data_IF_943031407630
#
_entry.id   IF_943031407630
#
_cell.length_a   1.000
_cell.length_b   1.000
_cell.length_c   1.000
_cell.angle_alpha   90.00
_cell.angle_beta   90.00
_cell.angle_gamma   90.00
#
_symmetry.space_group_name_H-M   'P 1'
#
loop_
_entity.id
_entity.type
_entity.pdbx_description
1 polymer ?
#
# COMPACT_ATOMS: atom_id res chain seq x y z
N UNK A 1 17.85 -4.10 6.54
CA UNK A 1 18.96 -3.40 5.48
C UNK A 1 18.97 -1.53 5.80
N UNK A 2 19.01 -1.49 7.06
CA UNK A 2 19.50 0.12 7.75
C UNK A 2 20.82 -0.20 7.71
N UNK A 3 21.42 1.06 7.85
CA UNK A 3 23.14 0.70 7.67
C UNK A 3 23.57 1.32 6.41
N UNK A 4 23.56 2.70 5.92
CA UNK A 4 24.31 3.38 5.58
C UNK A 4 24.15 4.71 5.86
N UNK A 5 24.65 5.45 7.24
CA UNK A 5 24.45 6.89 7.30
C UNK A 5 24.61 7.72 5.73
N UNK A 6 24.26 8.81 6.14
CA UNK A 6 24.25 9.49 4.96
C UNK A 6 25.04 11.05 5.57
N UNK A 7 25.79 11.24 5.17
CA UNK A 7 26.57 12.37 5.80
C UNK A 7 25.88 13.91 6.23
N UNK A 8 25.65 14.36 7.46
CA UNK A 8 24.44 15.49 7.57
C UNK A 8 23.29 15.30 7.62
N UNK A 9 22.73 14.09 7.50
CA UNK A 9 21.26 13.60 7.59
C UNK A 9 21.15 12.93 8.65
N UNK A 10 20.04 13.25 9.73
CA UNK A 10 19.03 12.22 10.59
C UNK A 10 18.76 11.11 10.17
N UNK A 11 18.78 10.06 10.09
CA UNK A 11 18.39 8.57 9.57
C UNK A 11 16.39 8.84 10.02
N UNK A 12 16.28 9.93 11.14
CA UNK A 12 14.77 9.86 11.90
C UNK A 12 14.22 11.11 10.81
N UNK A 13 14.46 11.70 10.08
CA UNK A 13 14.42 12.93 9.02
C UNK A 13 13.87 12.20 8.04
N UNK A 14 12.53 11.76 8.22
CA UNK A 14 11.51 11.26 6.92
C UNK A 14 11.58 12.05 5.56
N UNK A 15 11.68 13.59 6.08
CA UNK A 15 11.43 14.37 4.86
C UNK A 15 12.22 14.41 3.83
N UNK A 16 13.43 13.99 4.00
CA UNK A 16 14.89 14.24 3.52
C UNK A 16 14.71 13.42 1.99
N UNK A 17 14.75 14.50 1.21
CA UNK A 17 14.42 13.71 -0.28
C UNK A 17 15.25 12.58 -0.03
N UNK A 18 16.69 12.25 0.05
CA UNK A 18 17.57 11.05 -0.12
C UNK A 18 17.28 10.36 0.56
N UNK A 19 16.81 10.10 2.18
CA UNK A 19 15.87 9.02 2.61
C UNK A 19 14.82 8.59 2.19
N UNK A 20 14.25 9.06 1.29
CA UNK A 20 13.00 9.07 0.99
C UNK A 20 12.70 8.01 -0.64
N UNK A 21 14.36 8.85 -1.12
CA UNK A 21 14.87 8.13 -2.60
C UNK A 21 14.71 6.11 -1.82
N UNK A 22 15.77 6.35 -0.64
CA UNK A 22 16.18 4.68 -0.52
C UNK A 22 15.47 4.24 0.17
N UNK A 23 14.49 4.43 0.69
CA UNK A 23 13.13 3.81 0.69
C UNK A 23 12.24 3.19 0.71
N UNK A 24 11.88 4.16 -0.84
CA UNK A 24 11.19 3.89 -2.45
C UNK A 24 12.06 2.95 -2.57
N UNK A 25 13.24 2.81 -3.04
CA UNK A 25 14.05 1.88 -3.75
C UNK A 25 14.12 0.54 -2.70
N UNK A 26 14.44 0.58 -1.39
CA UNK A 26 13.93 -0.83 -0.20
C UNK A 26 12.71 -1.23 -0.53
N UNK A 27 11.29 -0.60 -0.67
CA UNK A 27 10.15 -1.09 -0.34
C UNK A 27 10.23 -1.75 -1.88
N UNK A 28 10.15 -1.07 -3.03
CA UNK A 28 10.43 -1.59 -4.59
C UNK A 28 11.15 -3.18 -4.75
N UNK A 29 12.42 -3.21 -3.95
CA UNK A 29 13.22 -4.31 -4.20
C UNK A 29 12.36 -5.26 -3.11
N UNK A 30 11.84 -4.88 -1.91
CA UNK A 30 10.97 -5.84 -1.31
C UNK A 30 9.71 -6.35 -1.91
N UNK A 31 9.33 -5.48 -2.66
CA UNK A 31 7.98 -5.64 -3.50
C UNK A 31 8.36 -7.23 -4.33
N UNK A 32 9.18 -6.43 -5.10
CA UNK A 32 9.42 -7.24 -6.20
C UNK A 32 10.21 -9.06 -5.51
N UNK A 33 10.91 -9.21 -5.01
CA UNK A 33 11.20 -9.83 -3.89
C UNK A 33 10.08 -10.94 -3.15
N UNK A 34 9.38 -10.36 -2.68
CA UNK A 34 7.44 -10.77 -2.56
C UNK A 34 7.08 -11.31 -3.68
N UNK A 35 6.71 -10.77 -5.08
CA UNK A 35 6.61 -11.27 -5.96
C UNK A 35 6.77 -12.53 -6.47
N UNK A 36 8.43 -12.51 -6.21
CA UNK A 36 8.82 -13.74 -6.83
C UNK A 36 8.69 -15.13 -6.32
N UNK A 37 8.89 -15.03 -4.49
CA UNK A 37 8.84 -15.63 -3.54
C UNK A 37 7.10 -16.43 -3.55
N UNK A 38 6.41 -15.27 -3.66
CA UNK A 38 5.04 -15.83 -4.00
C UNK A 38 4.80 -16.35 -5.36
N UNK A 39 5.04 -15.99 -6.80
CA UNK A 39 5.02 -16.88 -7.39
C UNK A 39 5.54 -18.28 -7.02
N UNK A 40 6.87 -18.54 -6.77
CA UNK A 40 7.63 -19.17 -6.26
C UNK A 40 6.89 -20.52 -5.58
N UNK A 41 6.11 -19.99 -4.54
CA UNK A 41 5.58 -20.98 -3.71
C UNK A 41 4.27 -21.06 -4.36
N UNK A 42 3.55 -20.55 -5.04
CA UNK A 42 2.01 -20.75 -6.11
C UNK A 42 2.43 -21.93 -6.97
N UNK A 43 3.38 -21.93 -7.34
CA UNK A 43 3.80 -23.20 -8.25
C UNK A 43 4.56 -24.63 -7.91
N UNK A 44 5.40 -24.34 -6.35
CA UNK A 44 5.54 -25.34 -5.75
C UNK A 44 4.87 -26.27 -4.86
N UNK A 45 3.62 -25.51 -4.20
CA UNK A 45 2.60 -26.01 -3.56
C UNK A 45 1.52 -25.64 -4.35
N UNK A 46 0.55 -26.20 -5.76
CA UNK A 46 -0.52 -26.22 -5.58
C UNK A 46 -1.42 -27.60 -5.17
N UNK A 47 -2.64 -27.34 -5.35
CA UNK A 47 -3.52 -28.46 -4.68
C UNK A 47 -3.46 -29.59 -6.33
N UNK A 48 -3.17 -30.88 -6.28
CA UNK A 48 -3.10 -31.69 -6.64
C UNK A 48 -4.13 -32.01 -8.22
N UNK A 49 -5.09 -31.22 -8.28
CA UNK A 49 -5.98 -31.05 -8.88
C UNK A 49 -5.24 -29.84 -9.74
N UNK A 50 -4.74 -28.94 -9.69
CA UNK A 50 -4.50 -27.98 -10.65
C UNK A 50 -3.39 -28.14 -11.90
N UNK A 51 -4.14 -27.51 -12.65
CA UNK A 51 -3.22 -28.10 -14.37
C UNK A 51 -2.46 -27.31 -14.61
N UNK A 52 -1.56 -27.54 -15.78
CA UNK A 52 -0.63 -27.23 -16.24
C UNK A 52 -0.20 -25.89 -15.64
N UNK A 53 0.92 -25.80 -14.82
CA UNK A 53 1.77 -24.58 -14.24
C UNK A 53 2.78 -23.92 -15.38
N UNK A 54 1.89 -23.13 -16.30
CA UNK A 54 2.88 -22.19 -17.08
C UNK A 54 3.07 -21.08 -16.36
N UNK A 55 4.09 -20.37 -16.67
CA UNK A 55 4.54 -18.82 -16.27
C UNK A 55 3.36 -17.79 -16.67
N UNK A 56 2.23 -18.12 -17.89
CA UNK A 56 1.16 -17.32 -18.19
C UNK A 56 0.28 -17.26 -16.54
N UNK A 57 -0.39 -18.99 -16.26
CA UNK A 57 -1.17 -18.97 -15.43
C UNK A 57 -1.07 -18.95 -14.09
N UNK A 58 0.66 -18.73 -13.67
CA UNK A 58 1.06 -18.48 -12.22
C UNK A 58 0.54 -16.24 -12.65
N UNK A 59 1.17 -16.22 -13.39
CA UNK A 59 0.68 -14.31 -13.85
C UNK A 59 -0.22 -14.13 -14.02
N UNK A 60 -1.57 -14.96 -13.94
CA UNK A 60 -3.26 -14.47 -13.93
C UNK A 60 -3.32 -15.08 -12.45
N UNK A 61 -2.96 -15.94 -11.82
CA UNK A 61 -3.13 -15.92 -10.29
C UNK A 61 -2.34 -14.71 -9.40
N UNK A 62 -1.78 -14.11 -9.89
CA UNK A 62 -0.90 -13.08 -9.21
C UNK A 62 -2.04 -11.98 -9.63
N UNK A 63 -2.52 -12.07 -10.41
CA UNK A 63 -3.56 -10.87 -10.89
C UNK A 63 -2.59 -9.76 -12.12
N UNK A 64 -1.37 -10.24 -12.34
CA UNK A 64 -0.75 -9.43 -13.68
C UNK A 64 -0.77 -9.70 -14.41
N UNK A 65 -1.31 -10.76 -15.03
CA UNK A 65 -1.54 -11.20 -16.26
C UNK A 65 -3.52 -11.66 -16.77
N UNK A 66 -4.00 -11.45 -18.12
CA UNK A 66 -5.11 -11.48 -17.90
C UNK A 66 -6.82 -10.23 -18.35
N UNK A 67 -7.54 -10.37 -19.12
CA UNK A 67 -8.42 -9.33 -19.39
C UNK A 67 -9.20 -8.73 -18.21
N UNK A 68 -9.30 -9.76 -16.95
CA UNK A 68 -9.82 -8.79 -15.73
C UNK A 68 -9.45 -7.51 -14.77
N UNK A 69 -7.74 -7.59 -15.26
CA UNK A 69 -7.12 -6.96 -14.29
C UNK A 69 -7.29 -5.01 -14.53
N UNK A 70 -6.90 -4.70 -15.94
CA UNK A 70 -7.55 -3.52 -15.83
C UNK A 70 -8.69 -2.60 -15.65
N UNK A 71 -10.09 -3.82 -15.84
CA UNK A 71 -11.32 -3.47 -15.38
C UNK A 71 -11.04 -3.16 -13.71
N UNK A 72 -10.71 -4.50 -12.80
CA UNK A 72 -11.08 -4.63 -12.02
C UNK A 72 -10.09 -3.33 -11.14
N UNK A 73 -9.23 -3.08 -11.44
CA UNK A 73 -8.34 -1.42 -11.02
C UNK A 73 -9.34 -0.52 -11.28
N UNK A 74 -9.95 0.12 -12.60
CA UNK A 74 -10.92 0.59 -12.94
C UNK A 74 -12.16 0.70 -11.62
N UNK A 75 -12.85 -0.19 -11.76
CA UNK A 75 -13.67 -0.32 -10.81
C UNK A 75 -13.77 0.32 -9.29
N UNK A 76 -11.92 -0.88 -8.78
CA UNK A 76 -11.88 -0.21 -7.63
C UNK A 76 -11.66 1.38 -7.30
N UNK A 77 -10.75 2.13 -8.56
CA UNK A 77 -10.70 3.49 -8.75
C UNK A 77 -11.62 4.57 -8.54
N UNK A 78 -12.90 3.95 -9.27
CA UNK A 78 -14.05 4.57 -9.17
C UNK A 78 -14.48 4.39 -8.13
N UNK A 79 -14.83 3.25 -7.79
CA UNK A 79 -15.40 3.22 -6.05
C UNK A 79 -14.88 4.18 -5.17
N UNK A 80 -13.92 3.87 -5.02
CA UNK A 80 -12.93 4.90 -4.07
C UNK A 80 -13.09 6.39 -4.24
N UNK A 81 -12.86 6.58 -5.85
CA UNK A 81 -13.49 8.25 -5.84
C UNK A 81 -14.78 8.69 -5.66
N UNK A 82 -15.84 8.10 -5.95
CA UNK A 82 -16.86 7.90 -5.32
C UNK A 82 -17.24 8.16 -4.20
N UNK A 83 -16.61 7.17 -3.08
CA UNK A 83 -16.49 7.33 -1.55
C UNK A 83 -15.70 8.49 -1.03
N UNK A 84 -14.86 8.78 -1.87
CA UNK A 84 -14.61 10.40 -1.17
C UNK A 84 -14.58 11.56 -2.22
N UNK A 85 -15.86 11.09 -2.65
CA UNK A 85 -16.26 12.41 -3.61
C UNK A 85 -16.99 14.08 -2.48
N UNK A 86 -17.79 13.45 -1.47
CA UNK A 86 -18.36 14.14 -0.10
C UNK A 86 -17.09 14.49 0.30
N UNK A 87 -16.04 14.29 0.88
CA UNK A 87 -15.07 14.72 1.57
C UNK A 87 -14.30 16.37 0.60
N UNK A 88 -14.45 15.38 -0.73
CA UNK A 88 -13.36 16.25 -1.36
C UNK A 88 -14.03 17.39 -1.90
N UNK A 89 -15.17 17.61 -1.93
CA UNK A 89 -16.34 18.38 -2.23
C UNK A 89 -15.65 19.40 -0.94
N UNK A 90 -16.84 19.15 0.55
CA UNK A 90 -16.06 19.69 1.31
C UNK A 90 -14.89 20.26 1.42
N UNK A 91 -14.06 19.65 1.60
CA UNK A 91 -12.67 20.15 1.55
C UNK A 91 -12.26 21.44 0.23
N UNK A 92 -12.96 21.02 -0.90
CA UNK A 92 -13.06 22.57 -1.86
C UNK A 92 -13.77 23.98 -1.20
N UNK A 93 -14.71 23.23 -0.97
CA UNK A 93 -15.75 24.51 -0.10
C UNK A 93 -15.43 25.38 0.76
N UNK A 94 -14.39 24.79 1.93
CA UNK A 94 -13.84 24.73 3.21
C UNK A 94 -12.04 26.03 2.37
N UNK A 95 -11.94 25.28 1.33
CA UNK A 95 -10.58 26.12 0.53
C UNK A 95 -9.19 25.65 0.92
N UNK A 96 -9.25 23.87 1.68
CA UNK A 96 -8.56 23.77 2.13
C UNK A 96 -7.95 22.72 0.56
N UNK A 97 -8.79 22.30 -0.03
CA UNK A 97 -8.46 21.65 -1.50
C UNK A 97 -8.37 22.45 -2.28
N UNK A 98 -8.13 22.98 -3.48
CA UNK A 98 -8.08 23.30 -4.78
C UNK A 98 -8.15 22.59 -5.92
N UNK A 99 -8.70 22.98 -6.97
CA UNK A 99 -8.39 22.38 -8.49
C UNK A 99 -7.40 22.98 -8.96
N UNK A 100 -6.96 24.27 -8.39
CA UNK A 100 -5.18 24.66 -8.86
C UNK A 100 -4.16 23.78 -8.24
N UNK A 101 -4.34 23.04 -6.76
CA UNK A 101 -3.43 21.80 -6.33
C UNK A 101 -3.70 20.63 -7.17
N UNK A 102 -4.55 19.89 -7.37
CA UNK A 102 -5.08 18.82 -8.70
C UNK A 102 -4.16 19.03 -9.74
N UNK A 103 -4.37 20.41 -10.07
CA UNK A 103 -3.66 20.30 -11.62
C UNK A 103 -1.96 20.70 -10.98
N UNK A 104 -1.23 20.41 -10.08
CA UNK A 104 0.02 20.77 -10.04
C UNK A 104 0.58 19.59 -9.89
N UNK A 105 -0.01 18.25 -9.16
CA UNK A 105 -0.11 17.15 -8.76
C UNK A 105 1.18 16.22 -10.19
N UNK A 106 0.79 16.72 -11.35
CA UNK A 106 1.64 15.98 -12.25
C UNK A 106 2.77 16.57 -12.66
N UNK A 107 3.17 18.14 -12.40
CA UNK A 107 4.74 18.60 -12.50
C UNK A 107 5.47 18.44 -10.95
N UNK A 108 4.56 18.23 -9.88
CA UNK A 108 4.93 17.86 -8.69
C UNK A 108 5.42 16.52 -8.49
N UNK A 109 4.55 15.14 -9.64
CA UNK A 109 5.41 14.12 -9.35
C UNK A 109 6.68 13.83 -10.00
N UNK A 110 7.02 14.47 -10.94
CA UNK A 110 8.77 14.37 -11.00
C UNK A 110 9.59 15.36 -10.14
N UNK A 111 9.06 16.51 -10.08
CA UNK A 111 10.17 17.56 -8.92
C UNK A 111 10.34 16.78 -7.77
N UNK A 112 9.36 16.69 -7.04
CA UNK A 112 9.07 15.91 -5.63
C UNK A 112 8.79 14.57 -5.24
N UNK A 113 10.27 13.69 -4.82
CA UNK A 113 10.30 12.84 -3.90
C UNK A 113 9.42 12.80 -3.09
N UNK A 114 8.79 12.94 -2.68
CA UNK A 114 7.12 12.98 -1.53
C UNK A 114 6.19 12.30 -2.68
N UNK A 115 5.81 13.14 -3.41
CA UNK A 115 4.63 13.28 -4.69
C UNK A 115 4.96 12.05 -4.92
N UNK A 116 5.98 11.26 -5.59
CA UNK A 116 6.18 10.08 -6.22
C UNK A 116 6.12 9.41 -5.39
N UNK A 117 6.72 9.39 -3.72
CA UNK A 117 6.54 8.60 -2.92
C UNK A 117 4.79 8.19 -2.72
N UNK A 118 3.92 9.12 -2.27
CA UNK A 118 2.84 8.94 -2.13
C UNK A 118 1.46 8.71 -2.97
N UNK A 119 1.84 9.14 -3.95
CA UNK A 119 0.67 8.47 -5.31
C UNK A 119 1.16 8.19 -6.26
N UNK A 120 2.27 7.14 -6.32
CA UNK A 120 2.71 6.56 -7.49
C UNK A 120 3.75 5.34 -6.74
N UNK A 121 4.30 5.31 -6.05
CA UNK A 121 5.02 4.49 -5.75
C UNK A 121 4.74 3.09 -4.08
N UNK A 122 4.12 4.06 -3.83
CA UNK A 122 3.11 3.84 -2.46
C UNK A 122 2.06 2.78 -2.82
N UNK A 123 1.20 3.28 -3.54
CA UNK A 123 0.05 2.54 -4.03
C UNK A 123 0.02 1.37 -5.07
N UNK A 124 1.36 1.45 -5.37
CA UNK A 124 1.61 0.49 -6.47
C UNK A 124 2.39 -0.96 -5.91
N UNK A 125 3.04 -0.47 -4.83
CA UNK A 125 3.87 -1.67 -4.10
C UNK A 125 3.02 -2.10 -2.61
N UNK A 126 1.75 -0.91 -2.43
CA UNK A 126 0.56 -1.95 -1.49
C UNK A 126 -0.16 -2.82 -2.57
N UNK A 127 -0.97 -2.50 -3.65
CA UNK A 127 -1.64 -3.27 -4.51
C UNK A 127 -0.58 -4.04 -5.12
N UNK A 128 0.32 -4.26 -5.28
CA UNK A 128 1.60 -5.64 -5.59
C UNK A 128 1.51 -6.45 -4.51
N UNK A 129 1.83 -6.27 -3.44
CA UNK A 129 2.08 -6.62 -2.35
C UNK A 129 0.22 -7.53 -1.48
N UNK A 130 -0.64 -6.60 -1.62
CA UNK A 130 -2.05 -7.32 -1.36
C UNK A 130 -2.72 -8.08 -2.22
N UNK A 131 -2.78 -7.50 -3.03
CA UNK A 131 -3.85 -8.27 -4.10
C UNK A 131 -2.69 -9.23 -4.75
N UNK A 132 -1.55 -9.28 -5.45
CA UNK A 132 -0.52 -10.11 -6.36
C UNK A 132 0.14 -11.06 -5.48
N UNK A 133 0.40 -10.71 -4.04
CA UNK A 133 1.02 -11.47 -3.06
C UNK A 133 0.15 -12.52 -2.49
N UNK A 134 -0.21 -11.45 -1.08
CA UNK A 134 -1.00 -11.55 0.05
C UNK A 134 -2.51 -12.72 -0.46
N UNK A 135 -3.17 -12.06 -1.45
CA UNK A 135 -4.55 -12.85 -1.34
C UNK A 135 -4.56 -13.70 -2.62
N UNK A 136 -3.00 -14.62 -3.51
CA UNK A 136 -3.52 -15.45 -4.34
C UNK A 136 -2.69 -16.81 -3.21
N UNK A 137 -1.89 -16.36 -2.14
CA UNK A 137 -1.29 -17.16 -1.11
C UNK A 137 -2.60 -17.66 -0.18
N UNK A 138 -3.03 -16.72 -0.15
CA UNK A 138 -4.17 -16.98 1.16
C UNK A 138 -5.53 -18.35 0.01
N UNK A 139 -5.73 -17.72 -0.54
CA UNK A 139 -6.96 -18.42 -1.60
C UNK A 139 -6.50 -20.01 -1.70
N UNK A 140 -4.93 -19.97 -2.33
CA UNK A 140 -4.36 -21.21 -2.34
C UNK A 140 -4.51 -21.77 -1.00
N UNK A 141 -4.02 -21.40 -0.05
CA UNK A 141 -3.63 -22.15 1.74
C UNK A 141 -5.53 -22.46 2.02
N UNK A 142 -6.61 -22.09 0.91
CA UNK A 142 -7.73 -22.09 1.26
C UNK A 142 -8.69 -21.37 2.48
N UNK A 143 -8.47 -20.32 2.22
CA UNK A 143 -8.74 -18.86 2.66
C UNK A 143 -10.49 -18.49 1.59
N UNK A 144 -11.59 -18.60 2.47
CA UNK A 144 -12.52 -18.25 1.48
C UNK A 144 -11.89 -16.86 0.90
N UNK A 145 -12.82 -15.99 0.37
CA UNK A 145 -12.97 -15.26 -0.55
C UNK A 145 -13.34 -13.26 0.76
N UNK A 146 -14.46 -14.14 1.32
CA UNK A 146 -14.47 -13.50 2.25
C UNK A 146 -14.29 -13.00 3.73
N UNK A 147 -13.09 -14.28 3.99
CA UNK A 147 -11.82 -13.84 4.98
C UNK A 147 -10.63 -13.36 3.95
N UNK A 148 -10.46 -13.55 2.55
CA UNK A 148 -9.68 -11.90 2.00
C UNK A 148 -9.80 -10.76 2.32
N UNK A 149 -10.93 -10.38 1.98
CA UNK A 149 -11.79 -9.16 1.87
C UNK A 149 -11.68 -8.72 3.34
N UNK A 150 -12.07 -8.83 4.70
CA UNK A 150 -11.70 -8.62 5.76
C UNK A 150 -11.15 -8.67 6.71
N UNK A 151 -10.51 -9.61 6.15
CA UNK A 151 -8.50 -9.65 7.08
C UNK A 151 -7.64 -8.67 6.59
N UNK A 152 -7.44 -8.47 5.37
CA UNK A 152 -6.66 -7.43 4.54
C UNK A 152 -6.38 -6.53 4.65
N UNK A 153 -7.77 -5.53 5.66
CA UNK A 153 -7.67 -4.50 5.97
C UNK A 153 -7.30 -4.16 7.38
N UNK A 154 -7.67 -5.63 7.80
CA UNK A 154 -6.68 -6.04 9.34
C UNK A 154 -5.36 -5.63 9.66
N UNK A 155 -4.77 -6.36 8.66
CA UNK A 155 -3.40 -6.12 8.55
C UNK A 155 -3.19 -4.85 8.62
N UNK A 156 -3.45 -4.00 7.30
CA UNK A 156 -2.90 -2.35 7.04
C UNK A 156 -3.48 -1.67 9.10
N UNK A 157 -4.54 -2.33 9.35
CA UNK A 157 -4.40 -1.64 10.84
C UNK A 157 -3.69 -1.52 12.03
N UNK A 158 -3.36 -2.63 11.90
CA UNK A 158 -1.92 -3.56 12.87
C UNK A 158 -0.46 -2.31 12.71
N UNK A 159 -0.32 -1.78 11.06
CA UNK A 159 0.69 -1.22 10.95
C UNK A 159 0.32 0.58 11.55
N UNK A 160 -0.79 0.62 11.75
CA UNK A 160 -1.40 2.22 12.15
C UNK A 160 -1.39 1.90 14.09
N UNK A 161 -1.25 1.11 14.41
CA UNK A 161 -0.76 0.84 15.84
C UNK A 161 0.41 0.82 16.23
N UNK A 162 1.05 -0.01 14.96
CA UNK A 162 2.57 0.34 15.38
C UNK A 162 3.39 2.06 15.05
N UNK A 163 2.41 2.45 14.57
CA UNK A 163 2.88 4.27 14.35
C UNK A 163 1.98 4.87 15.46
N UNK A 164 1.26 4.33 16.64
CA UNK A 164 0.68 4.47 17.69
C UNK A 164 2.00 4.33 18.38
N UNK A 165 2.47 3.48 18.80
CA UNK A 165 3.46 3.24 19.93
C UNK A 165 4.50 3.77 19.18
N UNK A 166 5.55 4.02 18.11
CA UNK A 166 6.10 5.20 18.16
C UNK A 166 5.69 6.64 18.38
N UNK A 167 4.50 6.75 18.51
CA UNK A 167 4.23 8.43 18.85
C UNK A 167 4.15 8.46 20.19
N UNK A 168 3.68 7.30 20.99
CA UNK A 168 3.41 7.43 22.46
C UNK A 168 5.32 7.48 23.36
N UNK A 169 5.86 6.43 22.29
CA UNK A 169 7.27 6.42 22.88
C UNK A 169 8.70 7.78 22.68
N UNK A 170 8.26 8.41 21.67
CA UNK A 170 9.11 9.13 21.09
C UNK A 170 8.91 10.52 20.87
N UNK A 171 7.51 10.80 20.73
CA UNK A 171 6.91 12.24 20.53
C UNK A 171 5.94 12.68 21.88
N UNK A 172 6.31 12.09 22.96
CA UNK A 172 5.51 12.62 24.57
C UNK A 172 3.99 12.84 24.72
N UNK A 173 3.43 12.24 23.40
CA UNK A 173 2.20 12.73 23.08
C UNK A 173 1.15 11.73 24.08
N UNK A 174 0.20 12.42 24.49
CA UNK A 174 -0.87 11.98 25.75
C UNK A 174 -1.28 10.65 25.40
N UNK A 175 -1.54 9.99 26.06
CA UNK A 175 -1.73 8.17 25.56
C UNK A 175 -3.41 8.26 24.57
N UNK A 176 -4.02 9.23 25.48
CA UNK A 176 -5.80 9.30 24.85
C UNK A 176 -5.59 9.39 23.49
N UNK A 177 -4.94 10.57 23.03
CA UNK A 177 -4.42 11.27 21.92
C UNK A 177 -4.36 10.00 20.79
N UNK A 178 -3.24 9.28 21.56
CA UNK A 178 -2.60 8.21 20.68
C UNK A 178 -4.10 7.03 20.47
N UNK A 179 -4.12 6.52 21.60
CA UNK A 179 -5.19 5.67 21.17
C UNK A 179 -6.93 6.26 20.21
N UNK A 180 -7.11 7.69 21.07
CA UNK A 180 -8.16 7.71 20.13
C UNK A 180 -8.06 8.21 17.86
N UNK A 181 -6.97 8.43 18.20
CA UNK A 181 -5.91 8.53 16.92
C UNK A 181 -6.18 7.35 15.99
N UNK A 182 -5.53 6.24 16.87
CA UNK A 182 -5.23 4.94 16.61
C UNK A 182 -6.51 3.74 16.21
N UNK A 183 -7.47 4.15 17.10
CA UNK A 183 -8.94 3.55 17.21
C UNK A 183 -9.35 4.25 16.26
N UNK A 184 -9.61 5.72 15.90
CA UNK A 184 -10.23 6.25 14.57
C UNK A 184 -9.75 5.94 12.97
N UNK A 185 -8.52 5.64 13.16
CA UNK A 185 -7.70 5.34 12.20
C UNK A 185 -8.00 3.81 11.31
N UNK A 186 -7.56 2.86 12.29
CA UNK A 186 -8.14 1.74 12.72
C UNK A 186 -9.57 1.44 12.27
N UNK A 187 -10.94 2.33 12.37
CA UNK A 187 -11.86 1.77 12.29
C UNK A 187 -11.95 2.16 10.86
N UNK A 188 -11.28 3.45 10.54
CA UNK A 188 -11.41 4.28 9.04
C UNK A 188 -10.96 3.74 7.93
N UNK A 189 -9.78 3.07 8.16
CA UNK A 189 -8.54 2.05 7.28
C UNK A 189 -9.13 0.75 6.94
N UNK A 190 -10.36 0.19 8.05
CA UNK A 190 -10.77 -0.84 7.99
C UNK A 190 -11.95 -1.35 7.13
#
# INVERSE_FOLDING_TARGET
MALLPVDGANIHDRDNPHIIKRRMLGVSVATLLSLVISAFVLRRWQPADAGDNDIAATLAQLGLAGHTALPSMLVSLVLVAVLFLGPLILDNLNGVFTWENLRRIPKSLWNQPEYMRNYVVGPITEELVFRSSVVPLWTTAGLSNSMCVFVSPVIFGVAHVHRAISLYAMDNQKLSKVLLSTAVQLTYTM
#
